data_IF_291358453849
#
_entry.id   IF_291358453849
#
_cell.length_a   1.000
_cell.length_b   1.000
_cell.length_c   1.000
_cell.angle_alpha   90.00
_cell.angle_beta   90.00
_cell.angle_gamma   90.00
#
_symmetry.space_group_name_H-M   'P 1'
#
loop_
_entity.id
_entity.type
_entity.pdbx_description
1 polymer ?
#
# COMPACT_ATOMS: atom_id res chain seq x y z
N UNK A 1 14.22 10.32 1.40
CA UNK A 1 13.06 10.64 2.22
C UNK A 1 12.12 9.84 1.45
N UNK A 2 10.64 9.64 1.90
CA UNK A 2 9.55 8.62 1.60
C UNK A 2 8.88 9.07 1.17
N UNK A 3 7.68 8.84 0.08
CA UNK A 3 6.00 9.06 0.20
C UNK A 3 5.13 8.04 0.69
N UNK A 4 4.24 7.91 1.04
CA UNK A 4 2.98 7.47 1.30
C UNK A 4 2.20 7.12 -0.01
N UNK A 5 1.93 5.62 -0.08
CA UNK A 5 0.56 5.42 -0.68
C UNK A 5 -0.19 4.28 0.10
N UNK A 6 -1.46 4.73 0.35
CA UNK A 6 -3.08 4.17 0.52
C UNK A 6 -3.26 3.20 0.12
N UNK A 7 -3.71 2.25 -0.09
CA UNK A 7 -5.17 1.21 -0.09
C UNK A 7 -6.17 0.95 0.83
N UNK A 8 -7.23 2.10 0.44
CA UNK A 8 -8.34 2.11 1.40
C UNK A 8 -9.28 0.67 0.25
N UNK A 9 -9.84 -0.30 1.12
CA UNK A 9 -10.10 -1.45 0.64
C UNK A 9 -11.30 -1.43 1.00
N UNK A 10 -12.70 -1.64 0.24
CA UNK A 10 -13.86 -1.72 0.78
C UNK A 10 -14.29 -3.25 1.37
N UNK A 11 -13.11 -3.90 1.20
CA UNK A 11 -13.29 -5.36 1.57
C UNK A 11 -11.48 -6.04 2.34
N UNK A 12 -12.04 -6.82 3.38
CA UNK A 12 -11.13 -7.17 3.89
C UNK A 12 -9.74 -7.43 2.93
N UNK A 13 -8.53 -7.08 2.77
CA UNK A 13 -7.57 -7.22 1.85
C UNK A 13 -6.68 -8.28 2.10
N UNK A 14 -6.41 -9.28 1.24
CA UNK A 14 -5.36 -10.42 1.68
C UNK A 14 -3.66 -9.68 1.47
N UNK A 15 -3.14 -9.17 2.29
CA UNK A 15 -1.67 -8.36 1.64
C UNK A 15 -0.61 -9.20 1.08
N UNK A 16 -1.34 -10.70 1.43
CA UNK A 16 0.00 -11.87 0.91
C UNK A 16 -0.05 -11.94 -0.07
N UNK A 17 -1.31 -12.22 -0.96
CA UNK A 17 -2.21 -12.10 -1.85
C UNK A 17 -1.18 -11.28 -3.00
N UNK A 18 -1.74 -9.58 -2.56
CA UNK A 18 -1.24 -8.78 -3.22
C UNK A 18 0.34 -8.51 -3.06
N UNK A 19 0.83 -9.00 -2.44
CA UNK A 19 2.14 -9.22 -2.55
C UNK A 19 2.35 -9.89 -3.41
N UNK A 20 2.47 -11.66 -3.63
CA UNK A 20 2.58 -12.49 -4.57
C UNK A 20 2.31 -12.08 -6.14
N UNK A 21 1.82 -11.46 -5.98
CA UNK A 21 1.30 -11.03 -7.67
C UNK A 21 1.96 -9.77 -8.25
N UNK A 22 2.54 -9.36 -7.02
CA UNK A 22 4.07 -8.40 -7.53
C UNK A 22 5.38 -8.79 -7.50
N UNK A 23 5.34 -10.09 -6.57
CA UNK A 23 6.79 -10.80 -6.66
C UNK A 23 7.61 -10.69 -7.80
N UNK A 24 6.87 -11.02 -9.40
CA UNK A 24 7.41 -11.11 -10.29
C UNK A 24 8.14 -9.91 -10.63
N UNK A 25 7.51 -8.81 -10.60
CA UNK A 25 8.24 -7.61 -11.34
C UNK A 25 9.46 -7.10 -10.73
N UNK A 26 10.22 -6.14 -11.45
CA UNK A 26 11.71 -5.43 -11.38
C UNK A 26 12.43 -6.98 -11.46
N UNK A 27 12.20 -8.16 -12.13
CA UNK A 27 13.33 -8.98 -11.82
C UNK A 27 12.81 -10.02 -11.04
N UNK A 28 12.25 -9.71 -10.34
CA UNK A 28 11.73 -10.70 -8.97
C UNK A 28 12.08 -10.03 -7.91
N UNK A 29 10.77 -9.32 -6.86
CA UNK A 29 11.41 -9.21 -5.62
C UNK A 29 11.57 -9.79 -4.26
N UNK A 30 12.16 -9.89 -3.62
CA UNK A 30 12.48 -10.35 -2.15
C UNK A 30 11.56 -10.01 -0.97
N UNK A 31 11.05 -11.11 -0.22
CA UNK A 31 10.23 -10.61 1.11
C UNK A 31 11.14 -11.12 2.11
N UNK A 32 11.26 -9.20 3.18
CA UNK A 32 11.84 -9.71 4.38
C UNK A 32 10.96 -9.41 5.47
N UNK A 33 11.06 -9.71 6.43
CA UNK A 33 10.22 -9.29 7.48
C UNK A 33 11.14 -8.69 8.90
N UNK A 34 11.05 -7.71 9.56
CA UNK A 34 11.44 -6.89 10.51
C UNK A 34 10.66 -7.17 11.46
N UNK A 35 11.38 -7.29 12.62
CA UNK A 35 10.78 -7.25 14.44
C UNK A 35 10.51 -5.82 14.67
N UNK A 36 9.32 -5.23 14.18
CA UNK A 36 8.87 -4.23 14.16
C UNK A 36 8.11 -3.00 13.45
N UNK A 37 7.71 -2.24 13.14
CA UNK A 37 7.12 -1.55 12.27
C UNK A 37 8.58 -1.23 11.61
N UNK A 38 8.70 -1.52 9.63
CA UNK A 38 7.31 -1.95 9.12
C UNK A 38 6.93 -3.19 8.96
N UNK A 39 5.88 -3.83 9.13
CA UNK A 39 5.74 -5.26 9.24
C UNK A 39 6.04 -6.39 8.08
N UNK A 40 6.16 -5.71 6.69
CA UNK A 40 6.53 -6.47 5.49
C UNK A 40 7.32 -5.32 5.05
N UNK A 41 8.48 -5.84 3.99
CA UNK A 41 9.04 -5.10 2.89
C UNK A 41 9.79 -6.02 1.69
N UNK A 42 9.00 -5.43 0.57
CA UNK A 42 9.82 -5.66 -0.48
C UNK A 42 10.74 -5.07 -1.03
N UNK A 43 12.03 -5.83 -1.52
CA UNK A 43 13.30 -5.53 -1.91
C UNK A 43 13.36 -5.99 -2.95
N UNK A 44 14.59 -5.14 -4.02
CA UNK A 44 14.88 -5.94 -4.98
C UNK A 44 15.91 -7.07 -4.92
N UNK A 45 16.72 -7.97 -5.81
CA UNK A 45 17.02 -8.55 -5.62
C UNK A 45 18.59 -8.67 -5.03
N UNK A 46 19.09 -7.39 -5.32
CA UNK A 46 20.16 -6.78 -4.82
C UNK A 46 20.19 -5.92 -3.12
N UNK A 47 19.54 -6.32 -2.35
CA UNK A 47 18.82 -6.11 -1.38
C UNK A 47 18.46 -4.60 -1.21
N UNK A 48 18.44 -3.46 -2.27
CA UNK A 48 17.47 -2.36 -2.12
C UNK A 48 16.19 -2.46 -1.88
N UNK A 49 15.69 -1.85 -0.56
CA UNK A 49 14.38 -1.17 -0.56
C UNK A 49 13.55 -0.87 -1.36
N UNK A 50 12.59 -1.43 -1.92
CA UNK A 50 11.44 -0.67 -2.84
C UNK A 50 9.97 0.02 -1.69
N UNK A 51 9.38 -1.25 -1.59
CA UNK A 51 8.39 -1.13 -0.24
C UNK A 51 8.47 -1.42 0.51
N UNK A 52 8.00 -0.52 1.96
CA UNK A 52 7.46 -0.84 3.39
C UNK A 52 5.89 -0.96 3.49
N UNK A 53 5.46 -2.10 3.73
CA UNK A 53 4.15 -2.62 4.18
C UNK A 53 3.91 -2.25 5.44
N UNK A 54 2.87 -1.53 5.48
CA UNK A 54 2.33 -1.36 7.59
C UNK A 54 1.29 -2.11 7.51
N UNK A 55 0.89 -2.08 9.07
CA UNK A 55 -0.30 -3.20 9.44
C UNK A 55 -1.84 -2.63 8.95
N UNK A 56 -2.28 -3.33 8.16
CA UNK A 56 -3.85 -3.30 7.70
C UNK A 56 -4.71 -2.91 8.84
N UNK A 57 -5.36 -2.19 9.08
CA UNK A 57 -6.18 -1.75 9.57
C UNK A 57 -7.82 -1.09 9.57
N UNK A 58 -8.73 -1.50 10.19
CA UNK A 58 -10.22 -1.13 9.95
C UNK A 58 -10.20 0.00 10.25
N UNK A 59 -10.84 1.02 9.50
CA UNK A 59 -11.15 2.45 10.21
C UNK A 59 -12.68 2.51 9.58
N UNK A 60 -13.34 2.16 11.34
CA UNK A 60 -14.90 2.28 11.51
C UNK A 60 -15.11 3.08 11.81
N UNK A 61 -14.63 4.81 11.83
CA UNK A 61 -15.39 5.89 12.26
C UNK A 61 -15.84 6.47 10.87
N UNK A 62 -16.59 6.66 10.68
CA UNK A 62 -17.58 7.30 9.17
C UNK A 62 -16.75 9.22 8.72
N UNK A 63 -15.94 8.83 7.51
CA UNK A 63 -15.42 9.98 6.92
C UNK A 63 -14.20 10.17 7.69
N UNK A 64 -13.80 9.16 8.44
CA UNK A 64 -12.10 9.55 9.01
C UNK A 64 -11.10 9.44 8.18
N UNK A 65 -11.16 8.38 7.67
CA UNK A 65 -10.02 8.10 6.27
C UNK A 65 -10.04 9.57 5.00
N UNK A 66 -10.79 10.00 4.77
CA UNK A 66 -11.43 11.29 4.36
C UNK A 66 -10.64 12.75 4.88
N UNK A 67 -11.19 12.40 6.03
CA UNK A 67 -10.31 13.58 6.65
C UNK A 67 -8.96 13.41 6.84
N UNK A 68 -8.26 12.05 7.06
CA UNK A 68 -6.96 12.05 7.50
C UNK A 68 -6.45 12.72 6.34
N UNK A 69 -6.73 11.61 4.71
CA UNK A 69 -5.80 11.87 3.67
C UNK A 69 -6.13 13.03 3.05
N UNK A 70 -7.43 14.11 3.38
CA UNK A 70 -7.41 15.05 2.87
C UNK A 70 -8.04 15.26 1.66
N UNK A 71 -9.03 14.05 0.98
CA UNK A 71 -9.34 13.03 -0.14
C UNK A 71 -10.31 14.40 -0.20
N UNK A 72 -11.08 14.99 -1.34
CA UNK A 72 -12.02 15.88 -1.55
C UNK A 72 -13.19 14.97 -1.41
N UNK A 73 -14.18 16.28 -1.11
CA UNK A 73 -15.88 15.87 -0.85
C UNK A 73 -16.64 15.06 -1.89
N UNK A 74 -15.92 15.03 -2.98
CA UNK A 74 -16.99 14.51 -4.23
C UNK A 74 -16.45 13.17 -4.52
N UNK A 75 -15.16 12.28 -3.77
CA UNK A 75 -14.74 11.62 -4.08
C UNK A 75 -15.80 10.57 -3.12
N UNK A 76 -16.19 9.36 -3.50
CA UNK A 76 -16.69 8.42 -2.08
C UNK A 76 -15.05 7.65 -2.12
N UNK A 77 -15.50 7.37 -0.59
CA UNK A 77 -14.69 6.60 0.33
C UNK A 77 -15.60 5.67 0.91
N UNK A 78 -14.68 4.28 0.88
CA UNK A 78 -16.00 3.02 1.69
C UNK A 78 -15.62 3.16 2.96
N UNK A 79 -16.84 2.71 3.81
CA UNK A 79 -16.86 3.08 5.06
C UNK A 79 -17.84 1.64 5.31
N UNK A 80 -17.27 0.92 6.72
CA UNK A 80 -16.15 0.88 7.31
C UNK A 80 -14.98 0.76 5.73
N UNK A 81 -13.83 1.30 6.13
CA UNK A 81 -12.66 0.84 5.41
C UNK A 81 -11.46 0.17 5.45
N UNK A 82 -11.14 -1.08 5.16
CA UNK A 82 -9.50 -1.18 5.10
C UNK A 82 -8.16 -0.24 4.99
N UNK A 83 -7.62 0.03 6.22
CA UNK A 83 -6.58 0.51 5.05
C UNK A 83 -5.27 0.26 5.56
N UNK A 84 -4.33 -0.10 4.34
CA UNK A 84 -2.74 -0.98 4.51
C UNK A 84 -2.07 0.43 3.60
N UNK A 85 -1.35 0.93 4.84
CA UNK A 85 -0.10 1.74 4.74
C UNK A 85 0.87 1.78 4.25
N UNK A 86 1.19 2.00 2.99
CA UNK A 86 3.17 1.46 2.25
C UNK A 86 3.68 2.63 1.98
N UNK A 87 4.82 2.24 2.42
CA UNK A 87 6.12 3.73 2.21
C UNK A 87 7.16 3.05 1.39
N UNK A 88 7.57 3.74 -0.12
CA UNK A 88 8.75 3.81 -0.40
C UNK A 88 9.36 4.82 -0.78
N UNK A 89 10.77 5.13 -1.29
CA UNK A 89 11.64 6.02 -1.56
C UNK A 89 11.18 6.43 -2.48
N UNK A 90 11.29 7.87 -2.25
CA UNK A 90 11.50 9.15 -3.28
C UNK A 90 12.61 9.11 -4.09
N UNK A 91 12.18 9.58 -5.16
CA UNK A 91 13.12 9.26 -6.33
C UNK A 91 13.61 8.46 -7.13
N UNK A 92 12.86 6.75 -6.35
CA UNK A 92 13.44 5.54 -7.43
C UNK A 92 12.27 5.81 -8.14
N UNK A 93 12.01 5.22 -9.29
CA UNK A 93 10.83 4.90 -10.46
C UNK A 93 10.87 4.09 -10.09
N UNK A 94 11.57 2.77 -9.59
CA UNK A 94 11.46 1.83 -9.38
C UNK A 94 10.63 1.09 -8.29
N UNK A 95 10.75 1.77 -7.15
CA UNK A 95 9.70 1.60 -6.20
C UNK A 95 8.84 2.11 -6.10
N UNK A 96 8.62 2.94 -6.99
CA UNK A 96 7.44 3.68 -6.96
C UNK A 96 6.45 3.12 -8.20
N UNK A 97 7.02 2.09 -8.71
CA UNK A 97 6.61 1.45 -10.20
C UNK A 97 5.66 0.29 -8.97
N UNK A 98 6.63 -0.69 -7.89
CA UNK A 98 5.95 -1.59 -7.04
C UNK A 98 5.18 -0.70 -6.18
N UNK A 99 5.17 0.29 -5.52
CA UNK A 99 4.22 0.52 -4.71
C UNK A 99 3.02 0.76 -5.27
N UNK A 100 2.89 1.56 -6.45
CA UNK A 100 1.61 1.42 -7.07
C UNK A 100 0.81 0.17 -7.72
N UNK A 101 1.92 -0.46 -8.21
CA UNK A 101 1.23 -1.94 -8.34
C UNK A 101 0.97 -3.03 -7.47
N UNK A 102 1.56 -2.88 -6.03
CA UNK A 102 1.15 -3.55 -5.19
C UNK A 102 0.05 -2.50 -4.79
N UNK A 103 -0.86 -1.49 -4.41
CA UNK A 103 -1.68 -0.79 -4.12
C UNK A 103 -2.90 -0.94 -5.22
N UNK A 104 -2.42 -1.10 -6.45
CA UNK A 104 -3.48 -1.47 -7.41
C UNK A 104 -4.15 -2.93 -7.21
N UNK A 105 -3.29 -3.89 -6.54
CA UNK A 105 -3.00 -4.78 -6.61
C UNK A 105 -4.10 -5.24 -5.33
N UNK A 106 -3.89 -4.63 -4.37
CA UNK A 106 -4.90 -4.71 -3.03
C UNK A 106 -6.11 -3.71 -3.84
N UNK A 107 -6.45 -2.93 -3.94
CA UNK A 107 -8.01 -1.97 -4.54
C UNK A 107 -8.29 -3.00 -5.45
N UNK A 108 -7.54 -3.32 -6.84
CA UNK A 108 -8.22 -4.14 -7.69
C UNK A 108 -8.90 -5.67 -7.50
N UNK A 109 -8.61 -6.34 -6.35
CA UNK A 109 -9.09 -7.01 -5.03
C UNK A 109 -9.89 -7.35 -4.46
N UNK A 110 -10.19 -5.89 -3.78
CA UNK A 110 -11.29 -5.71 -3.04
C UNK A 110 -11.73 -4.27 -3.11
N UNK A 111 -11.70 -3.93 -4.34
CA UNK A 111 -12.73 -2.60 -4.57
C UNK A 111 -11.97 -1.36 -3.88
N UNK A 112 -12.24 -0.31 -3.92
CA UNK A 112 -12.22 0.79 -3.25
C UNK A 112 -11.41 2.04 -4.12
N UNK A 113 -10.53 2.45 -3.22
CA UNK A 113 -9.81 3.19 -3.97
C UNK A 113 -8.13 3.63 -3.56
N UNK A 114 -6.79 4.12 -4.25
CA UNK A 114 -6.00 4.28 -4.09
C UNK A 114 -5.64 5.83 -3.19
N UNK A 115 -4.86 6.25 -2.51
CA UNK A 115 -4.24 7.61 -2.51
C UNK A 115 -2.94 7.81 -2.23
N UNK A 116 -2.50 8.69 -2.61
CA UNK A 116 -0.61 8.89 -2.38
C UNK A 116 -0.21 10.26 -1.88
N UNK A 117 0.77 10.45 -1.45
CA UNK A 117 1.15 11.76 -0.82
C UNK A 117 2.01 12.49 -2.00
N UNK A 118 2.31 11.57 -3.39
CA UNK A 118 3.34 12.27 -4.30
C UNK A 118 2.18 12.58 -5.43
#
# INVERSE_FOLDING_TARGET
>A
MTFDIIGLCAEQPDPAAAIEAVLPLSGGLTVSTVKGRPLVRLCHPDGRLLLSIEETRLVRVPGEARRVLGIATGTEVPHPVWWVESRAPENDPEAEFVARAFTDALVGGTGGLSWSSR
#
